data_IF_898305589760
#
_entry.id   IF_898305589760
#
_cell.length_a   1.000
_cell.length_b   1.000
_cell.length_c   1.000
_cell.angle_alpha   90.00
_cell.angle_beta   90.00
_cell.angle_gamma   90.00
#
_symmetry.space_group_name_H-M   'P 1'
#
loop_
_entity.id
_entity.type
_entity.pdbx_description
1 polymer ?
#
# COMPACT_ATOMS: atom_id res chain seq x y z
N UNK A 1 -13.04 -17.86 7.41
CA UNK A 1 -11.99 -17.63 5.64
C UNK A 1 -11.04 -16.70 5.90
N UNK A 2 -9.94 -17.40 5.81
CA UNK A 2 -8.78 -16.70 6.46
C UNK A 2 -8.06 -15.78 5.81
N UNK A 3 -8.45 -14.55 6.17
CA UNK A 3 -7.42 -13.32 5.85
C UNK A 3 -5.95 -13.19 5.24
N UNK A 4 -6.59 -12.68 4.17
CA UNK A 4 -5.28 -13.02 3.19
C UNK A 4 -4.45 -11.70 3.17
N UNK A 5 -3.60 -11.58 4.31
CA UNK A 5 -2.77 -10.71 4.81
C UNK A 5 -1.19 -11.15 3.70
N UNK A 6 -1.32 -10.85 2.52
CA UNK A 6 -0.25 -10.54 1.24
C UNK A 6 0.33 -9.44 1.34
N UNK A 7 1.49 -9.97 1.95
CA UNK A 7 1.74 -7.91 2.08
C UNK A 7 3.18 -8.14 0.91
N UNK A 8 3.37 -6.92 0.14
CA UNK A 8 3.71 -7.00 -1.11
C UNK A 8 4.92 -6.27 -1.13
N UNK A 9 5.98 -6.21 -1.75
CA UNK A 9 7.10 -5.29 -1.72
C UNK A 9 6.80 -4.30 -3.01
N UNK A 10 7.43 -3.11 -2.61
CA UNK A 10 7.65 -2.20 -4.03
C UNK A 10 7.78 -3.08 -5.37
N UNK A 11 8.37 -4.07 -5.60
CA UNK A 11 8.26 -4.65 -6.85
C UNK A 11 7.03 -5.39 -7.04
N UNK A 12 6.60 -5.88 -6.19
CA UNK A 12 5.54 -6.71 -6.30
C UNK A 12 4.11 -5.73 -6.66
N UNK A 13 4.39 -4.53 -6.46
CA UNK A 13 2.88 -3.24 -6.41
C UNK A 13 3.71 -2.83 -7.87
N UNK A 14 4.58 -3.05 -8.00
CA UNK A 14 5.28 -2.32 -9.31
C UNK A 14 4.90 -3.21 -10.76
N UNK A 15 4.85 -4.65 -10.21
CA UNK A 15 4.55 -5.45 -11.22
C UNK A 15 2.99 -5.69 -11.24
N UNK A 16 2.06 -5.49 -10.31
CA UNK A 16 0.88 -5.33 -10.03
C UNK A 16 0.09 -4.77 -10.92
N UNK A 17 0.82 -3.53 -10.64
CA UNK A 17 0.32 -2.06 -11.42
C UNK A 17 0.85 -2.03 -12.80
N UNK A 18 1.84 -2.95 -13.20
CA UNK A 18 2.55 -2.51 -14.78
C UNK A 18 3.92 -1.13 -14.94
N UNK A 19 4.20 -0.86 -13.94
CA UNK A 19 4.39 0.21 -13.53
C UNK A 19 6.39 -0.01 -13.10
N UNK A 20 7.02 0.93 -13.93
CA UNK A 20 8.81 0.56 -12.87
C UNK A 20 8.74 0.81 -11.31
N UNK A 21 9.29 0.19 -10.78
CA UNK A 21 9.73 -0.13 -8.99
C UNK A 21 10.37 1.61 -8.64
N UNK A 22 10.63 2.62 -9.23
CA UNK A 22 10.87 3.67 -9.23
C UNK A 22 9.53 4.66 -9.23
N UNK A 23 8.87 4.14 -10.18
CA UNK A 23 7.22 5.24 -10.04
C UNK A 23 7.05 4.69 -8.40
N UNK A 24 6.88 3.73 -8.19
CA UNK A 24 6.15 3.24 -6.69
C UNK A 24 6.68 3.95 -5.38
N UNK A 25 8.13 4.15 -5.42
CA UNK A 25 8.65 4.54 -4.73
C UNK A 25 8.68 6.48 -4.59
N UNK A 26 8.31 7.12 -6.08
CA UNK A 26 8.07 8.50 -6.13
C UNK A 26 6.85 8.74 -5.55
N UNK A 27 5.81 7.91 -5.91
CA UNK A 27 4.82 7.72 -5.30
C UNK A 27 4.02 7.86 -3.95
N UNK A 28 5.06 6.83 -3.36
CA UNK A 28 4.92 6.97 -1.84
C UNK A 28 5.82 8.34 -1.55
N UNK A 29 6.88 8.94 -2.02
CA UNK A 29 7.66 9.89 -1.25
C UNK A 29 6.39 11.07 -1.57
N UNK A 30 5.77 11.30 -2.80
CA UNK A 30 4.74 12.19 -2.68
C UNK A 30 3.13 12.33 -1.72
N UNK A 31 3.21 11.22 -1.29
CA UNK A 31 2.21 10.98 -0.64
C UNK A 31 0.90 10.29 -1.72
N UNK A 32 1.14 10.00 -3.12
CA UNK A 32 -0.35 9.73 -3.90
C UNK A 32 -0.43 8.25 -3.61
N UNK A 33 0.52 7.43 -3.29
CA UNK A 33 0.40 5.84 -3.19
C UNK A 33 -0.13 5.65 -1.61
N UNK A 34 -0.96 4.08 -1.17
CA UNK A 34 -0.97 3.80 -0.15
C UNK A 34 -0.10 4.04 0.89
N UNK A 35 -0.44 4.20 2.05
CA UNK A 35 0.95 3.85 2.79
C UNK A 35 0.81 2.97 3.46
N UNK A 36 2.87 2.59 3.25
CA UNK A 36 3.59 1.30 3.42
C UNK A 36 3.13 1.06 5.07
N UNK A 37 2.73 -0.39 5.21
CA UNK A 37 3.18 -1.46 6.19
C UNK A 37 4.74 -0.85 6.84
N UNK A 38 5.42 -0.68 8.43
CA UNK A 38 6.62 -1.01 8.56
C UNK A 38 6.56 -2.47 9.37
N UNK A 39 7.42 -3.11 8.66
CA UNK A 39 7.66 -4.67 9.06
C UNK A 39 8.55 -4.58 10.25
N UNK A 40 8.58 -4.98 11.69
CA UNK A 40 8.97 -4.34 12.72
C UNK A 40 10.55 -5.70 12.33
N UNK A 41 11.87 -4.99 12.31
CA UNK A 41 12.95 -5.55 12.74
C UNK A 41 13.63 -5.71 10.26
N UNK A 42 12.75 -4.79 9.74
CA UNK A 42 13.00 -4.49 8.81
C UNK A 42 12.79 -3.13 8.00
N UNK A 43 14.00 -2.72 7.18
CA UNK A 43 13.62 -1.03 6.78
C UNK A 43 12.86 -1.25 5.27
N UNK A 44 12.57 -2.63 5.11
CA UNK A 44 11.61 -3.14 3.69
C UNK A 44 10.33 -2.55 4.07
N UNK A 45 10.11 -1.28 3.09
CA UNK A 45 8.47 -1.46 3.16
C UNK A 45 7.82 -2.41 2.38
N UNK A 46 6.55 -2.60 2.92
CA UNK A 46 5.94 -3.44 1.98
C UNK A 46 3.96 -3.02 2.01
N UNK A 47 3.35 -3.28 1.37
CA UNK A 47 1.88 -2.55 0.98
C UNK A 47 0.83 -3.96 1.48
N UNK A 48 -0.51 -3.60 1.91
CA UNK A 48 -1.46 -4.95 1.91
C UNK A 48 -1.78 -4.73 0.44
N UNK A 49 -1.84 -5.85 0.06
CA UNK A 49 -2.63 -6.06 -1.47
C UNK A 49 -3.61 -5.65 -1.52
N UNK A 50 -4.77 -6.16 -0.52
CA UNK A 50 -6.28 -5.67 -0.29
C UNK A 50 -6.44 -3.69 -0.30
N UNK A 51 -5.05 -3.13 0.10
CA UNK A 51 -5.38 -2.00 0.20
C UNK A 51 -4.70 -1.13 -1.32
N UNK A 52 -3.81 -2.26 -1.68
CA UNK A 52 -3.55 -1.89 -3.49
C UNK A 52 -4.49 -2.04 -4.03
N UNK A 53 -5.01 -2.96 -4.18
CA UNK A 53 -6.75 -3.29 -4.73
C UNK A 53 -7.78 -2.51 -4.44
N UNK A 54 -7.99 -1.70 -3.91
CA UNK A 54 -9.07 -0.82 -3.00
C UNK A 54 -8.54 0.17 -4.29
N UNK A 55 -6.91 0.88 -3.49
CA UNK A 55 -6.58 2.14 -4.33
C UNK A 55 -7.06 2.42 -5.80
N UNK A 56 -6.90 0.76 -6.16
CA UNK A 56 -7.04 0.99 -7.67
C UNK A 56 -8.75 0.61 -7.71
N UNK A 57 -9.52 0.26 -7.64
CA UNK A 57 -10.61 0.27 -7.65
C UNK A 57 -11.49 1.75 -7.43
N UNK A 58 -10.50 2.08 -6.52
CA UNK A 58 -11.19 3.64 -6.36
C UNK A 58 -10.80 5.00 -7.32
N UNK A 59 -9.75 4.36 -8.35
CA UNK A 59 -9.16 5.27 -9.41
C UNK A 59 -8.06 5.99 -9.35
N UNK A 60 -7.14 5.17 -8.20
CA UNK A 60 -5.75 5.52 -7.90
C UNK A 60 -5.74 7.17 -7.59
N UNK A 61 -6.74 7.37 -6.66
CA UNK A 61 -6.71 9.11 -6.10
C UNK A 61 -5.28 9.04 -5.29
N UNK A 62 -4.97 10.48 -5.54
CA UNK A 62 -3.96 11.06 -4.73
C UNK A 62 -4.34 10.63 -3.18
N UNK A 63 -3.42 10.01 -2.45
CA UNK A 63 -4.19 9.33 -1.18
C UNK A 63 -3.66 10.91 -0.25
N UNK A 64 -2.65 11.77 -0.22
CA UNK A 64 -2.16 12.79 0.48
C UNK A 64 -3.40 14.13 0.22
N UNK A 65 -3.78 14.07 -0.76
CA UNK A 65 -4.71 15.46 -1.60
C UNK A 65 -5.71 14.61 -1.01
N UNK A 66 -6.26 13.92 -1.17
CA UNK A 66 -7.63 13.13 -1.42
C UNK A 66 -8.29 12.84 0.22
N UNK A 67 -6.86 12.65 1.49
CA UNK A 67 -7.22 11.87 2.01
C UNK A 67 -8.06 10.20 2.34
N UNK A 68 -7.52 10.12 0.78
CA UNK A 68 -8.12 8.77 0.45
C UNK A 68 -7.42 7.49 1.57
N UNK A 69 -7.97 6.75 2.46
CA UNK A 69 -7.46 5.70 3.18
C UNK A 69 -7.89 4.41 2.89
N UNK A 70 -7.90 3.55 2.34
CA UNK A 70 -8.15 1.85 2.99
C UNK A 70 -8.92 1.54 4.33
N UNK A 71 -10.04 0.89 3.95
CA UNK A 71 -11.28 1.12 5.09
C UNK A 71 -10.49 -0.15 5.76
N UNK A 72 -9.84 -1.12 5.74
CA UNK A 72 -8.82 -2.13 6.18
C UNK A 72 -8.43 -1.97 7.76
N UNK A 73 -8.58 -0.38 8.32
CA UNK A 73 -7.67 0.13 9.77
C UNK A 73 -8.77 -0.83 10.59
N UNK A 74 -8.79 -2.25 10.63
CA UNK A 74 -10.32 -2.62 11.37
C UNK A 74 -9.05 -3.30 11.76
N UNK A 75 -9.03 -2.87 13.17
CA UNK A 75 -8.19 -3.48 14.42
C UNK A 75 -6.90 -4.07 14.44
N UNK A 76 -5.84 -3.31 14.85
CA UNK A 76 -4.35 -3.86 14.90
C UNK A 76 -3.58 -2.74 15.79
N UNK A 77 -4.41 -2.27 16.86
CA UNK A 77 -3.61 -1.22 17.69
C UNK A 77 -3.14 -2.31 19.66
N UNK A 78 -2.31 -1.98 20.15
CA UNK A 78 -1.46 -2.19 20.95
C UNK A 78 -1.38 -4.00 21.39
N UNK A 79 -0.21 -4.07 21.43
CA UNK A 79 0.78 -4.40 22.78
C UNK A 79 2.32 -3.30 22.69
#
# INVERSE_FOLDING_TARGET
>A
MNENKQLLTAAEVAETLGVGQRSVFRWRDMGSICPPVKVAGSAALRWRRADIEAWVAAGTPDCQRTGWKPSTDAKGGAR
#
